data_IF_698513404481
#
_entry.id   IF_698513404481
#
_cell.length_a   1.000
_cell.length_b   1.000
_cell.length_c   1.000
_cell.angle_alpha   90.00
_cell.angle_beta   90.00
_cell.angle_gamma   90.00
#
_symmetry.space_group_name_H-M   'P 1'
#
loop_
_entity.id
_entity.type
_entity.pdbx_description
1 polymer ?
#
# COMPACT_ATOMS: atom_id res chain seq x y z
N UNK A 1 -8.35 -35.08 3.51
CA UNK A 1 -8.19 -34.78 4.79
C UNK A 1 -8.06 -33.28 4.77
N UNK A 2 -8.91 -32.76 5.87
CA UNK A 2 -8.95 -31.64 6.48
C UNK A 2 -7.99 -31.03 7.25
N UNK A 3 -7.00 -29.88 6.38
CA UNK A 3 -6.07 -29.21 6.65
C UNK A 3 -6.92 -28.30 7.55
N UNK A 4 -6.52 -28.41 9.13
CA UNK A 4 -7.04 -27.22 10.11
C UNK A 4 -6.46 -25.91 9.54
N UNK A 5 -6.99 -25.17 8.64
CA UNK A 5 -6.20 -23.88 8.97
C UNK A 5 -6.11 -23.34 10.30
N UNK A 6 -5.10 -23.04 10.67
CA UNK A 6 -4.77 -22.37 11.83
C UNK A 6 -4.94 -20.61 11.65
N UNK A 7 -5.74 -20.42 12.40
CA UNK A 7 -6.47 -19.04 12.00
C UNK A 7 -5.90 -18.27 12.25
N UNK A 8 -4.96 -17.45 11.43
CA UNK A 8 -3.87 -16.28 12.04
C UNK A 8 -4.56 -15.45 13.00
N UNK A 9 -4.03 -15.22 14.45
CA UNK A 9 -4.41 -14.37 14.92
C UNK A 9 -4.21 -12.75 14.71
N UNK A 10 -5.17 -13.02 14.14
CA UNK A 10 -5.28 -10.68 14.36
C UNK A 10 -6.81 -10.51 14.47
N UNK A 11 -7.03 -9.18 14.85
CA UNK A 11 -8.15 -8.30 15.02
C UNK A 11 -9.33 -8.46 14.04
N UNK A 12 -9.08 -8.46 13.16
CA UNK A 12 -9.14 -8.55 11.45
C UNK A 12 -9.23 -9.39 10.39
N UNK A 13 -9.81 -10.28 10.16
CA UNK A 13 -9.88 -11.48 8.89
C UNK A 13 -9.39 -11.08 7.73
N UNK A 14 -8.18 -11.23 7.65
CA UNK A 14 -7.28 -10.59 6.11
C UNK A 14 -7.39 -11.27 5.11
N UNK A 15 -8.27 -12.76 5.34
CA UNK A 15 -8.17 -13.37 4.31
C UNK A 15 -9.63 -13.06 3.34
N UNK A 16 -10.62 -12.21 3.72
CA UNK A 16 -11.57 -11.85 3.34
C UNK A 16 -11.69 -10.50 2.57
N UNK A 17 -12.20 -10.28 1.51
CA UNK A 17 -12.37 -9.36 0.39
C UNK A 17 -13.04 -8.03 1.28
N UNK A 18 -12.13 -7.38 1.55
CA UNK A 18 -12.20 -5.36 1.89
C UNK A 18 -13.37 -4.98 0.36
N UNK A 19 -13.97 -3.93 0.27
CA UNK A 19 -14.97 -2.79 -0.79
C UNK A 19 -13.35 -2.81 -1.76
N UNK A 20 -12.53 -2.60 -1.46
CA UNK A 20 -11.45 -2.39 -2.32
C UNK A 20 -10.61 -3.46 -3.22
N UNK A 21 -10.68 -4.91 -2.25
CA UNK A 21 -10.06 -5.73 -3.24
C UNK A 21 -11.20 -6.78 -3.18
N UNK A 22 -12.60 -6.44 -2.86
CA UNK A 22 -13.43 -7.62 -3.63
C UNK A 22 -13.56 -6.97 -5.54
N UNK A 23 -13.30 -8.29 -6.20
CA UNK A 23 -12.88 -8.27 -7.84
C UNK A 23 -14.44 -8.50 -8.51
N UNK A 24 -15.70 -8.39 -7.39
CA UNK A 24 -16.71 -8.48 -8.22
C UNK A 24 -16.86 -9.61 -9.43
N UNK A 25 -17.66 -9.12 -10.71
CA UNK A 25 -17.84 -10.32 -11.70
C UNK A 25 -16.32 -10.67 -12.48
N UNK A 26 -15.32 -10.23 -11.66
CA UNK A 26 -14.31 -10.51 -12.47
C UNK A 26 -13.14 -11.44 -11.47
N UNK A 27 -13.77 -12.15 -10.23
CA UNK A 27 -13.13 -13.57 -9.43
C UNK A 27 -12.64 -14.20 -10.48
N UNK A 28 -13.34 -14.91 -10.85
CA UNK A 28 -12.83 -15.64 -11.95
C UNK A 28 -11.35 -15.33 -12.33
N UNK A 29 -11.04 -14.60 -12.73
CA UNK A 29 -9.88 -14.33 -13.66
C UNK A 29 -8.85 -13.94 -12.45
N UNK A 30 -8.90 -13.93 -10.99
CA UNK A 30 -8.32 -13.85 -9.95
C UNK A 30 -7.91 -15.35 -9.40
N UNK A 31 -9.29 -16.08 -9.57
CA UNK A 31 -9.08 -17.23 -8.91
C UNK A 31 -8.16 -18.56 -9.86
N UNK A 32 -7.92 -17.65 -11.10
CA UNK A 32 -6.87 -18.39 -12.26
C UNK A 32 -5.11 -18.74 -12.40
N UNK A 33 -5.12 -17.35 -10.62
CA UNK A 33 -3.92 -17.37 -10.52
C UNK A 33 -2.97 -18.01 -10.04
N UNK A 34 -1.40 -18.03 -10.31
CA UNK A 34 -0.65 -18.68 -9.38
C UNK A 34 -1.06 -17.48 -8.02
N UNK A 35 -0.50 -18.18 -6.94
CA UNK A 35 -0.74 -17.73 -5.22
C UNK A 35 0.86 -17.15 -4.64
N UNK A 36 1.54 -18.35 -5.20
CA UNK A 36 3.03 -17.78 -5.18
C UNK A 36 3.50 -16.42 -5.06
N UNK A 37 4.43 -15.47 -4.42
CA UNK A 37 4.93 -14.24 -4.62
C UNK A 37 5.22 -14.37 -5.87
N UNK A 38 6.38 -14.97 -6.87
CA UNK A 38 6.41 -14.89 -7.87
C UNK A 38 6.24 -14.63 -9.30
N UNK A 39 4.80 -16.18 -9.41
CA UNK A 39 3.95 -15.62 -10.12
C UNK A 39 3.12 -14.57 -10.15
N UNK A 40 2.64 -14.35 -8.94
CA UNK A 40 1.36 -13.20 -9.00
C UNK A 40 2.15 -11.78 -9.09
N UNK A 41 2.93 -11.50 -8.79
CA UNK A 41 4.18 -10.88 -8.99
C UNK A 41 4.04 -10.11 -10.08
N UNK A 42 4.37 -10.99 -11.40
CA UNK A 42 4.91 -10.76 -12.70
C UNK A 42 3.44 -11.24 -13.41
N UNK A 43 2.37 -11.04 -12.90
CA UNK A 43 1.25 -11.27 -13.27
C UNK A 43 0.87 -9.83 -13.33
N UNK A 44 0.84 -9.25 -11.85
CA UNK A 44 1.09 -7.33 -11.37
C UNK A 44 1.36 -6.68 -12.03
N UNK A 45 2.57 -6.86 -12.78
CA UNK A 45 3.33 -6.22 -13.71
C UNK A 45 3.29 -5.99 -15.24
N UNK A 46 2.46 -7.12 -15.05
CA UNK A 46 1.98 -7.65 -16.37
C UNK A 46 0.34 -6.56 -16.96
N UNK A 47 -0.41 -6.69 -15.52
CA UNK A 47 -1.74 -5.72 -15.42
C UNK A 47 -1.58 -4.31 -15.65
N UNK A 48 -0.60 -4.14 -14.74
CA UNK A 48 -0.35 -2.43 -14.00
C UNK A 48 1.00 -1.99 -14.53
N UNK A 49 1.02 -0.76 -15.03
CA UNK A 49 2.23 -0.37 -15.17
C UNK A 49 2.23 1.58 -14.14
N UNK A 50 3.50 1.07 -13.63
CA UNK A 50 3.79 2.23 -12.86
C UNK A 50 3.66 3.58 -13.57
N UNK A 51 2.96 4.36 -12.99
CA UNK A 51 2.88 5.91 -13.79
C UNK A 51 3.89 6.45 -13.89
N UNK A 52 4.52 6.75 -13.10
CA UNK A 52 6.15 7.53 -12.87
C UNK A 52 7.71 6.84 -12.99
N UNK A 53 7.41 5.48 -12.56
CA UNK A 53 8.49 4.22 -12.47
C UNK A 53 9.20 3.65 -13.19
N UNK A 54 7.61 3.52 -14.21
CA UNK A 54 8.06 2.74 -15.53
C UNK A 54 9.37 2.68 -16.71
N UNK A 55 9.83 3.88 -16.61
CA UNK A 55 10.89 3.60 -17.55
C UNK A 55 10.16 4.03 -19.34
N UNK A 56 8.62 3.75 -19.60
CA UNK A 56 7.99 4.18 -20.62
C UNK A 56 7.60 5.56 -20.08
N UNK A 57 7.66 6.30 -21.92
CA UNK A 57 6.58 7.51 -21.90
C UNK A 57 4.99 6.92 -22.41
N UNK A 58 4.03 6.99 -21.31
CA UNK A 58 2.99 6.70 -20.77
C UNK A 58 1.88 7.05 -21.61
N UNK A 59 0.80 6.52 -22.60
CA UNK A 59 -0.72 8.05 -23.01
C UNK A 59 -0.76 8.62 -22.23
N UNK A 60 -0.76 10.09 -22.14
CA UNK A 60 -2.19 11.02 -21.16
C UNK A 60 -3.51 10.49 -21.79
N UNK A 61 -3.83 10.16 -22.51
CA UNK A 61 -5.84 9.53 -22.48
C UNK A 61 -5.73 8.37 -22.02
N UNK A 62 -5.05 7.73 -20.85
CA UNK A 62 -5.03 6.59 -20.19
C UNK A 62 -4.76 7.00 -18.29
N UNK A 63 -4.52 8.37 -18.36
CA UNK A 63 -3.84 9.10 -17.04
C UNK A 63 -5.04 8.62 -15.76
N UNK A 64 -6.27 8.73 -16.23
CA UNK A 64 -7.21 8.97 -15.17
C UNK A 64 -7.42 7.49 -14.67
N UNK A 65 -6.51 6.35 -15.57
CA UNK A 65 -6.42 5.10 -15.13
C UNK A 65 -6.04 4.94 -13.02
N UNK A 66 -5.32 5.95 -13.28
CA UNK A 66 -4.41 5.79 -11.48
C UNK A 66 -5.02 6.26 -10.51
N UNK A 67 -6.87 6.60 -10.66
CA UNK A 67 -7.33 7.02 -9.61
C UNK A 67 -8.82 5.77 -9.64
N UNK A 68 -7.80 4.74 -10.39
CA UNK A 68 -8.91 3.55 -9.90
C UNK A 68 -8.69 2.75 -8.56
N UNK A 69 -9.32 3.55 -7.88
CA UNK A 69 -9.31 2.88 -6.27
C UNK A 69 -9.60 1.26 -6.03
N UNK A 70 -10.81 0.71 -6.65
CA UNK A 70 -10.89 -0.59 -6.43
C UNK A 70 -10.50 -1.93 -7.23
N UNK A 71 -10.45 -2.86 -7.39
CA UNK A 71 -9.54 -3.88 -8.05
C UNK A 71 -10.35 -4.08 -8.89
N UNK A 72 -11.84 -4.30 -8.69
CA UNK A 72 -12.72 -4.58 -9.78
C UNK A 72 -12.85 -3.90 -10.93
N UNK A 73 -12.38 -1.92 -10.63
CA UNK A 73 -12.38 -0.77 -11.43
C UNK A 73 -10.83 -1.22 -12.37
N UNK A 74 -9.73 -2.30 -11.49
CA UNK A 74 -8.39 -1.89 -12.51
C UNK A 74 -8.51 -3.02 -12.96
N UNK A 75 -9.17 -4.42 -12.96
CA UNK A 75 -9.55 -5.26 -13.99
C UNK A 75 -10.78 -4.88 -14.74
N UNK A 76 -11.33 -4.07 -14.31
CA UNK A 76 -12.37 -3.72 -15.34
C UNK A 76 -11.96 -2.69 -16.76
N UNK A 77 -10.78 -2.21 -16.47
CA UNK A 77 -10.22 -1.06 -16.76
C UNK A 77 -9.36 -1.83 -18.06
N UNK A 78 -8.52 -3.11 -17.50
CA UNK A 78 -7.79 -4.31 -18.20
C UNK A 78 -8.02 -4.78 -19.28
N UNK A 79 -9.34 -5.45 -18.56
CA UNK A 79 -10.32 -5.48 -19.72
C UNK A 79 -11.11 -5.35 -20.63
N UNK A 80 -10.87 -4.42 -20.63
CA UNK A 80 -11.72 -3.20 -21.38
C UNK A 80 -10.19 -3.39 -22.83
N UNK A 81 -9.32 -3.60 -22.22
CA UNK A 81 -8.35 -3.65 -23.46
C UNK A 81 -7.67 -4.69 -24.00
N UNK A 82 -8.16 -5.46 -22.88
CA UNK A 82 -7.01 -6.61 -23.02
C UNK A 82 -8.08 -8.24 -22.71
N UNK A 83 -9.42 -8.42 -23.66
CA UNK A 83 -10.11 -9.32 -23.24
C UNK A 83 -9.15 -10.85 -23.31
N UNK A 84 -8.50 -11.08 -22.42
CA UNK A 84 -7.52 -12.10 -22.25
C UNK A 84 -7.06 -12.82 -20.61
N UNK A 85 -6.72 -13.61 -20.61
CA UNK A 85 -6.40 -14.28 -19.07
C UNK A 85 -5.29 -12.96 -18.79
N UNK A 86 -4.87 -12.11 -17.59
CA UNK A 86 -4.39 -11.59 -16.57
C UNK A 86 -2.59 -12.05 -17.08
N UNK A 87 -2.24 -13.42 -17.27
CA UNK A 87 -1.28 -13.72 -17.41
C UNK A 87 -0.87 -13.56 -18.76
N UNK A 88 -1.63 -13.42 -19.99
CA UNK A 88 -1.05 -12.95 -21.20
C UNK A 88 -0.30 -11.80 -21.27
N UNK A 89 0.70 -11.57 -22.42
CA UNK A 89 1.60 -10.00 -22.69
C UNK A 89 0.47 -8.90 -22.98
N UNK A 90 0.86 -8.01 -21.63
CA UNK A 90 0.34 -7.03 -22.23
C UNK A 90 1.62 -5.96 -22.69
N UNK A 91 1.77 -5.01 -23.70
CA UNK A 91 2.53 -3.87 -24.00
C UNK A 91 2.41 -3.01 -22.84
N UNK A 92 3.62 -2.50 -22.33
CA UNK A 92 4.06 -1.85 -21.02
C UNK A 92 2.74 -0.29 -21.02
N UNK A 93 3.15 0.12 -22.26
CA UNK A 93 2.03 1.34 -22.68
C UNK A 93 0.50 1.36 -22.99
N UNK A 94 -0.14 0.17 -22.80
CA UNK A 94 -1.49 -0.35 -22.79
C UNK A 94 -1.97 -1.15 -21.49
N UNK A 95 -0.89 -1.00 -20.63
CA UNK A 95 -1.51 -1.83 -19.30
C UNK A 95 -2.45 -0.64 -18.34
N UNK A 96 -2.97 -1.05 -17.52
CA UNK A 96 -3.87 -0.11 -16.42
C UNK A 96 -2.47 1.39 -15.67
N UNK A 97 -2.61 2.26 -15.96
CA UNK A 97 -1.40 3.42 -15.06
C UNK A 97 -2.18 3.24 -13.54
N UNK A 98 -0.97 2.74 -12.83
CA UNK A 98 -1.22 2.41 -11.36
C UNK A 98 0.15 2.92 -10.98
N UNK A 99 0.46 2.42 -9.41
CA UNK A 99 1.37 2.98 -8.57
C UNK A 99 1.68 1.57 -7.82
N UNK A 100 3.07 1.38 -7.01
CA UNK A 100 3.33 0.36 -5.58
C UNK A 100 1.94 0.20 -5.26
N UNK A 101 1.11 0.85 -4.86
CA UNK A 101 -0.43 0.60 -4.08
C UNK A 101 -1.58 -0.28 -4.95
N UNK A 102 -1.21 -0.55 -6.02
CA UNK A 102 -2.04 -0.97 -7.33
C UNK A 102 -1.53 -2.20 -7.72
N UNK A 103 -0.16 -2.34 -7.65
CA UNK A 103 0.09 -3.58 -7.85
C UNK A 103 -0.04 -4.41 -6.41
N UNK A 104 -0.15 -3.77 -5.23
CA UNK A 104 -0.30 -4.57 -3.99
C UNK A 104 -1.87 -4.91 -3.54
N UNK A 105 -2.63 -3.98 -4.09
CA UNK A 105 -4.03 -4.19 -3.97
C UNK A 105 -4.27 -5.54 -5.02
N UNK A 106 -3.51 -5.80 -6.10
CA UNK A 106 -3.97 -6.55 -7.22
C UNK A 106 -3.74 -8.14 -6.62
N UNK A 107 -2.20 -7.94 -6.22
CA UNK A 107 -1.81 -9.30 -5.27
C UNK A 107 -2.24 -9.66 -4.12
N UNK A 108 -2.61 -8.47 -3.13
CA UNK A 108 -3.86 -8.62 -1.84
C UNK A 108 -4.80 -9.39 -2.57
N UNK A 109 -5.85 -8.75 -3.31
CA UNK A 109 -7.04 -9.50 -4.00
C UNK A 109 -7.20 -10.79 -4.20
N UNK A 110 -6.11 -11.07 -5.34
CA UNK A 110 -5.66 -12.98 -6.09
C UNK A 110 -5.70 -13.79 -4.34
N UNK A 111 -4.69 -12.96 -3.43
CA UNK A 111 -4.70 -13.96 -2.16
C UNK A 111 -5.76 -14.43 -1.89
N UNK A 112 -6.31 -13.06 -1.35
CA UNK A 112 -7.56 -13.37 -0.88
C UNK A 112 -8.70 -14.26 -1.24
N UNK A 113 -8.93 -13.88 -2.54
CA UNK A 113 -9.45 -14.78 -3.78
C UNK A 113 -9.18 -16.27 -3.46
N UNK A 114 -7.94 -16.79 -3.38
CA UNK A 114 -7.54 -18.31 -2.56
C UNK A 114 -7.58 -18.28 -1.32
N UNK A 115 -8.03 -17.86 -0.87
CA UNK A 115 -8.59 -17.50 1.13
C UNK A 115 -7.16 -17.09 1.90
N UNK A 116 -6.12 -16.87 1.53
CA UNK A 116 -4.86 -16.72 1.98
C UNK A 116 -4.73 -15.23 2.52
N UNK A 117 -4.99 -15.26 3.78
CA UNK A 117 -4.52 -13.72 4.60
C UNK A 117 -3.74 -13.04 4.25
N UNK A 118 -3.84 -11.96 3.44
CA UNK A 118 -3.23 -10.91 2.83
C UNK A 118 -3.40 -9.63 3.17
N UNK A 119 -2.66 -8.57 3.60
CA UNK A 119 -2.56 -7.12 4.00
C UNK A 119 -1.81 -6.10 3.15
N UNK A 120 -2.19 -4.87 2.96
CA UNK A 120 -1.10 -3.96 1.71
C UNK A 120 -0.46 -3.51 3.20
N UNK A 121 0.57 -3.12 2.93
CA UNK A 121 1.77 -2.49 4.32
C UNK A 121 2.00 -0.93 3.63
N UNK A 122 1.95 0.08 4.37
CA UNK A 122 2.38 1.41 3.74
C UNK A 122 3.40 1.60 4.48
N UNK A 123 4.59 2.28 3.55
CA UNK A 123 5.73 2.40 4.47
C UNK A 123 6.76 3.31 3.18
N UNK A 124 7.75 3.06 3.62
CA UNK A 124 8.88 3.25 3.06
C UNK A 124 10.49 2.84 2.28
N UNK A 125 10.33 2.60 0.99
CA UNK A 125 11.20 1.96 0.55
C UNK A 125 12.76 2.66 -0.16
N UNK A 126 13.58 2.11 1.32
CA UNK A 126 15.01 2.88 1.35
C UNK A 126 15.87 2.09 0.14
N UNK A 127 15.59 0.72 -1.24
CA UNK A 127 16.63 0.38 -1.31
C UNK A 127 16.43 0.80 -3.02
N UNK A 128 15.32 1.90 -3.43
CA UNK A 128 15.89 2.51 -5.05
C UNK A 128 16.91 3.32 -5.18
N UNK A 129 16.94 4.35 -4.25
CA UNK A 129 17.76 5.45 -4.19
C UNK A 129 18.77 5.63 -2.71
N UNK A 130 19.77 5.20 -3.32
CA UNK A 130 20.82 5.55 -2.31
C UNK A 130 20.49 7.08 -1.19
N UNK A 131 20.46 7.05 0.27
CA UNK A 131 20.05 8.49 1.37
C UNK A 131 18.71 8.43 0.18
N UNK A 132 17.61 8.16 -0.31
CA UNK A 132 16.32 8.66 -0.23
C UNK A 132 14.90 7.25 0.28
N UNK A 133 13.97 7.76 1.09
CA UNK A 133 12.61 6.97 1.37
C UNK A 133 12.14 7.17 0.52
N UNK A 134 11.45 6.69 -0.58
CA UNK A 134 10.21 6.74 -1.54
C UNK A 134 9.18 5.85 -0.74
N UNK A 135 8.19 6.93 -1.06
CA UNK A 135 6.83 5.99 -0.38
C UNK A 135 6.45 4.67 -1.40
N UNK A 136 5.62 3.69 -0.43
CA UNK A 136 6.29 2.69 -1.14
C UNK A 136 4.85 2.10 -0.11
N UNK A 137 4.07 1.12 -1.20
CA UNK A 137 3.45 -0.44 -0.55
C UNK A 137 3.41 -1.58 -0.89
N UNK A 138 3.87 -2.29 -0.08
CA UNK A 138 4.13 -3.85 -0.11
C UNK A 138 2.96 -5.13 0.05
N UNK A 139 3.42 -6.12 -0.08
CA UNK A 139 2.19 -6.98 0.22
C UNK A 139 3.01 -7.93 1.53
N UNK A 140 2.03 -7.61 2.55
CA UNK A 140 2.05 -9.03 3.68
C UNK A 140 0.99 -10.07 3.40
N UNK A 141 1.83 -11.30 3.30
CA UNK A 141 0.74 -12.36 3.39
C UNK A 141 1.05 -13.53 3.96
N UNK A 142 0.27 -14.56 4.52
CA UNK A 142 0.72 -15.61 5.52
C UNK A 142 0.72 -16.47 4.47
N UNK A 143 2.03 -17.12 4.09
CA UNK A 143 2.36 -18.18 3.55
C UNK A 143 3.39 -19.11 4.26
N UNK A 144 2.99 -20.36 4.19
CA UNK A 144 3.93 -21.25 4.91
C UNK A 144 4.05 -21.40 5.74
N UNK A 145 2.88 -21.00 7.13
CA UNK A 145 2.61 -21.22 8.56
C UNK A 145 3.82 -19.64 8.80
N UNK A 146 3.84 -18.64 8.30
CA UNK A 146 3.96 -17.47 8.69
C UNK A 146 3.91 -16.45 8.04
N UNK A 147 4.17 -14.98 8.16
CA UNK A 147 4.14 -13.90 7.65
C UNK A 147 5.11 -13.93 6.74
N UNK A 148 4.81 -13.63 5.57
CA UNK A 148 5.71 -12.97 4.32
C UNK A 148 5.19 -12.02 3.89
N UNK A 149 6.91 -10.92 3.43
CA UNK A 149 6.37 -9.60 2.96
C UNK A 149 7.39 -9.84 1.42
N UNK A 150 6.28 -9.12 0.48
CA UNK A 150 7.39 -9.08 -0.95
C UNK A 150 7.01 -8.01 -1.99
N UNK A 151 7.31 -7.60 -2.08
CA UNK A 151 7.18 -6.34 -3.59
C UNK A 151 6.51 -6.41 -4.89
N UNK A 152 5.56 -6.57 -5.00
CA UNK A 152 5.06 -6.84 -6.43
C UNK A 152 5.31 -6.17 -7.75
N UNK A 153 5.89 -4.91 -7.18
CA UNK A 153 6.80 -3.80 -8.14
C UNK A 153 7.50 -3.81 -9.08
N UNK A 154 8.77 -5.18 -8.34
CA UNK A 154 10.25 -5.28 -8.68
C UNK A 154 10.34 -6.58 -9.42
N UNK A 155 10.67 -6.78 -10.18
CA UNK A 155 10.97 -8.23 -10.84
C UNK A 155 12.36 -8.85 -10.06
N UNK A 156 13.38 -7.93 -10.05
CA UNK A 156 14.73 -8.05 -9.74
C UNK A 156 15.69 -7.68 -8.41
N UNK A 157 16.33 -8.33 -7.69
CA UNK A 157 17.07 -8.06 -6.93
C UNK A 157 17.46 -6.40 -6.98
N UNK A 158 18.06 -5.60 -5.64
CA UNK A 158 18.73 -4.19 -5.96
C UNK A 158 19.75 -4.26 -4.53
N UNK A 159 20.43 -2.83 -4.79
CA UNK A 159 21.44 -2.77 -3.52
C UNK A 159 21.04 -3.28 -2.52
N UNK A 160 19.48 -2.60 -2.07
CA UNK A 160 19.47 -2.72 -0.88
C UNK A 160 18.31 -3.74 -0.16
N UNK A 161 18.04 -4.71 -1.73
CA UNK A 161 16.90 -5.88 -1.25
C UNK A 161 17.38 -6.70 -2.46
N UNK A 162 18.04 -8.30 -1.36
CA UNK A 162 18.02 -8.97 -2.26
C UNK A 162 17.50 -10.02 -2.59
N UNK A 163 16.12 -9.39 -2.81
CA UNK A 163 15.23 -10.38 -3.50
C UNK A 163 13.43 -9.40 -3.03
N UNK A 164 12.94 -9.51 -4.08
CA UNK A 164 11.83 -8.80 -4.16
C UNK A 164 10.58 -9.47 -3.23
N UNK A 165 10.82 -10.70 -4.07
CA UNK A 165 10.22 -12.40 -3.31
C UNK A 165 9.76 -12.35 -1.79
N UNK A 166 10.62 -12.03 -1.02
CA UNK A 166 10.85 -12.39 0.35
C UNK A 166 11.83 -11.18 1.07
N UNK A 167 10.86 -10.30 1.57
CA UNK A 167 11.43 -9.10 1.84
C UNK A 167 12.41 -9.05 3.63
N UNK A 168 13.66 -8.95 4.04
CA UNK A 168 14.07 -9.04 5.24
C UNK A 168 13.09 -7.94 6.48
N UNK A 169 12.36 -8.56 7.21
CA UNK A 169 12.27 -8.64 8.66
C UNK A 169 13.21 -6.86 8.95
N UNK A 170 12.74 -5.96 8.74
CA UNK A 170 13.30 -4.58 10.21
C UNK A 170 14.16 -4.01 9.70
N UNK A 171 15.00 -3.17 8.74
CA UNK A 171 16.09 -2.56 8.44
C UNK A 171 15.66 -0.78 9.21
N UNK A 172 15.74 -0.87 10.39
CA UNK A 172 15.70 0.68 11.26
C UNK A 172 16.55 1.65 10.77
N UNK A 173 17.76 1.35 10.18
CA UNK A 173 19.10 1.69 9.66
C UNK A 173 19.68 1.19 8.38
N UNK A 174 19.14 1.07 7.10
CA UNK A 174 19.13 0.22 6.24
C UNK A 174 18.48 0.34 4.97
N UNK A 175 18.89 -0.38 3.93
CA UNK A 175 18.43 0.56 3.17
C UNK A 175 16.76 -0.56 2.15
N UNK A 176 15.96 -0.99 3.17
CA UNK A 176 14.88 -2.04 3.39
C UNK A 176 13.69 -1.42 2.84
N UNK A 177 12.98 -1.94 3.85
CA UNK A 177 11.67 -1.01 3.76
C UNK A 177 11.20 -1.23 5.29
N UNK A 178 10.54 0.42 5.77
CA UNK A 178 10.40 0.60 7.37
C UNK A 178 8.86 1.00 6.72
N UNK A 179 7.75 0.33 7.51
CA UNK A 179 6.53 1.45 7.85
C UNK A 179 6.58 2.61 8.22
N UNK A 180 5.44 3.29 7.62
CA UNK A 180 5.49 5.09 8.12
C UNK A 180 5.76 4.75 9.77
N UNK A 181 5.04 3.66 10.57
CA UNK A 181 5.01 4.22 12.04
C UNK A 181 6.09 4.11 12.96
N UNK A 182 7.29 3.41 12.34
CA UNK A 182 8.71 3.20 12.19
C UNK A 182 9.32 3.90 12.15
N UNK A 183 9.23 5.07 11.06
CA UNK A 183 9.76 6.07 10.08
C UNK A 183 9.40 7.30 11.18
N UNK A 184 8.25 7.31 11.60
CA UNK A 184 7.86 8.44 13.01
C UNK A 184 8.63 8.17 13.55
N UNK A 185 8.62 7.24 14.52
CA UNK A 185 8.86 6.51 15.30
C UNK A 185 10.82 7.36 15.50
N UNK A 186 11.50 6.87 14.56
CA UNK A 186 12.67 7.19 14.31
C UNK A 186 13.14 8.65 14.29
N UNK A 187 12.17 9.26 12.88
CA UNK A 187 12.20 10.86 13.22
C UNK A 187 11.75 11.49 14.45
N UNK A 188 11.03 11.12 15.24
CA UNK A 188 10.80 11.64 16.53
C UNK A 188 11.79 11.13 17.73
N UNK A 189 12.59 10.19 18.00
CA UNK A 189 13.90 10.00 18.44
C UNK A 189 15.07 10.69 18.04
N UNK A 190 15.25 11.56 16.83
CA UNK A 190 16.01 12.28 16.06
C UNK A 190 17.37 11.45 15.35
N UNK A 191 16.82 10.26 14.93
CA UNK A 191 17.59 9.36 14.81
C UNK A 191 17.42 9.53 12.84
N UNK A 192 16.62 10.00 12.23
CA UNK A 192 16.73 10.20 11.04
C UNK A 192 16.87 11.31 10.33
N UNK A 193 16.33 11.59 9.49
CA UNK A 193 16.08 13.21 8.51
C UNK A 193 14.73 13.09 7.69
N UNK A 194 13.72 13.66 8.58
CA UNK A 194 12.36 13.47 7.43
C UNK A 194 12.27 13.93 5.95
N UNK A 195 13.42 15.10 5.96
CA UNK A 195 13.33 15.63 4.45
C UNK A 195 14.18 14.78 3.67
N UNK A 196 14.36 13.42 3.85
CA UNK A 196 14.94 12.41 3.09
C UNK A 196 13.49 11.05 2.32
N UNK A 197 12.64 11.58 3.39
CA UNK A 197 11.54 10.44 3.29
C UNK A 197 10.14 11.57 2.22
N UNK A 198 9.79 10.42 0.97
CA UNK A 198 8.55 11.20 0.37
C UNK A 198 8.51 10.57 -0.83
N UNK A 199 7.92 11.15 -2.29
CA UNK A 199 7.89 10.56 -3.19
C UNK A 199 9.16 10.34 -4.31
N UNK A 200 9.59 11.29 -4.57
CA UNK A 200 10.40 11.66 -5.43
C UNK A 200 11.65 12.73 -4.55
N UNK A 201 12.91 12.27 -5.28
CA UNK A 201 13.61 13.53 -4.91
C UNK A 201 13.56 14.70 -5.75
N UNK A 202 12.76 14.29 -7.00
CA UNK A 202 12.56 15.57 -7.76
C UNK A 202 11.26 15.96 -7.84
N UNK A 203 10.38 15.87 -6.67
CA UNK A 203 9.25 16.20 -6.32
C UNK A 203 9.68 16.78 -4.86
N UNK A 204 10.10 17.96 -4.51
CA UNK A 204 10.70 18.56 -3.40
C UNK A 204 9.71 18.98 -2.51
N UNK A 205 7.92 18.97 -3.00
CA UNK A 205 6.99 19.30 -1.83
C UNK A 205 5.93 18.24 -1.36
N UNK A 206 6.95 17.38 -1.72
CA UNK A 206 5.80 16.06 -1.38
C UNK A 206 6.69 14.78 -0.43
N UNK A 207 7.09 15.55 0.93
CA UNK A 207 8.21 15.06 1.53
C UNK A 207 8.09 15.40 3.27
N UNK A 208 9.16 15.04 4.28
CA UNK A 208 9.19 15.79 5.43
C UNK A 208 8.34 15.10 6.12
N UNK A 209 8.27 16.05 7.56
CA UNK A 209 7.51 15.67 9.10
C UNK A 209 6.11 15.30 8.28
N UNK A 210 5.19 16.36 8.21
CA UNK A 210 4.31 16.12 7.88
C UNK A 210 3.54 14.92 6.29
N UNK A 211 4.82 14.82 5.99
CA UNK A 211 4.04 13.56 4.87
C UNK A 211 4.65 12.62 5.75
N UNK A 212 5.65 12.53 6.62
CA UNK A 212 5.17 10.82 7.33
C UNK A 212 4.54 10.67 8.43
N UNK A 213 4.05 12.06 9.08
CA UNK A 213 2.61 11.76 9.79
C UNK A 213 1.14 11.55 8.94
N UNK A 214 1.05 11.87 7.70
CA UNK A 214 -0.12 11.58 6.82
C UNK A 214 0.19 10.07 6.67
N UNK A 215 0.99 9.33 6.47
CA UNK A 215 1.72 8.22 5.99
C UNK A 215 1.32 7.38 7.08
N UNK A 216 0.91 8.02 8.22
CA UNK A 216 0.61 6.98 9.54
C UNK A 216 -1.14 6.58 9.41
N UNK A 217 -1.23 7.79 8.90
CA UNK A 217 -2.84 7.60 8.73
C UNK A 217 -3.45 6.50 7.89
N UNK A 218 -2.22 6.12 6.56
CA UNK A 218 -2.75 5.65 5.52
C UNK A 218 -2.09 4.60 6.15
N UNK A 219 -1.38 4.07 6.99
CA UNK A 219 -0.51 2.78 7.08
C UNK A 219 -2.11 2.05 8.17
N UNK A 220 -2.87 2.82 9.20
CA UNK A 220 -3.19 2.55 9.66
C UNK A 220 -4.87 1.90 9.13
N UNK A 221 -5.44 3.16 7.95
CA UNK A 221 -6.46 2.78 7.05
C UNK A 221 -6.31 0.97 6.06
N UNK A 222 -5.32 1.34 6.19
CA UNK A 222 -4.70 0.22 5.10
C UNK A 222 -4.45 -1.37 5.93
N UNK A 223 -4.21 -0.94 6.97
CA UNK A 223 -4.28 -2.35 7.88
C UNK A 223 -5.65 -2.95 8.00
N UNK A 224 -6.73 -1.81 8.72
CA UNK A 224 -7.98 -2.59 9.01
C UNK A 224 -9.03 -2.36 7.71
N UNK A 225 -8.37 -2.58 6.03
CA UNK A 225 -8.99 -2.77 4.86
C UNK A 225 -9.31 -1.51 4.17
N UNK A 226 -8.97 -0.43 4.64
CA UNK A 226 -9.52 0.94 4.12
C UNK A 226 -8.02 0.85 3.15
N UNK A 227 -7.70 0.31 1.96
CA UNK A 227 -6.86 0.37 0.93
C UNK A 227 -7.23 1.80 0.28
N UNK A 228 -6.38 2.80 0.90
CA UNK A 228 -7.27 4.17 -0.02
C UNK A 228 -6.04 4.29 -1.04
N UNK A 229 -6.20 5.07 -2.08
CA UNK A 229 -4.98 5.90 -2.75
C UNK A 229 -3.98 7.01 -2.02
N UNK A 230 -2.85 6.59 -2.50
CA UNK A 230 -2.06 7.65 -1.59
C UNK A 230 -1.78 8.77 -1.44
N UNK A 231 -2.61 9.83 -2.55
CA UNK A 231 -3.17 10.95 -2.77
C UNK A 231 -4.89 11.15 -2.47
N UNK A 232 -5.44 10.44 -1.35
CA UNK A 232 -6.54 10.72 -1.41
C UNK A 232 -6.55 11.33 0.17
N UNK A 233 -7.23 12.21 0.56
CA UNK A 233 -7.43 13.41 2.02
C UNK A 233 -8.55 13.05 2.78
N UNK A 234 -8.36 12.96 3.82
CA UNK A 234 -9.83 12.76 5.01
C UNK A 234 -8.97 13.17 6.55
N UNK A 235 -9.76 13.19 7.18
CA UNK A 235 -9.80 13.08 8.48
C UNK A 235 -8.40 14.01 9.09
N UNK A 236 -7.29 13.83 9.45
CA UNK A 236 -5.91 14.62 10.36
C UNK A 236 -5.37 14.86 9.12
N UNK A 237 -4.98 14.08 7.67
CA UNK A 237 -4.45 14.44 6.67
C UNK A 237 -4.73 15.78 5.97
N UNK A 238 -3.13 16.12 6.08
CA UNK A 238 -2.59 18.24 5.40
C UNK A 238 -2.18 17.70 4.11
N UNK A 239 -2.14 19.33 3.56
CA UNK A 239 -0.81 19.37 2.63
C UNK A 239 0.53 18.87 3.37
N UNK A 240 1.62 18.06 2.16
CA UNK A 240 2.48 17.95 2.67
C UNK A 240 3.53 19.00 3.41
N UNK A 241 3.39 20.45 2.88
CA UNK A 241 3.78 20.93 3.16
C UNK A 241 3.42 22.32 4.60
N UNK A 242 2.29 21.26 5.30
CA UNK A 242 1.86 22.36 6.29
C UNK A 242 2.70 21.90 7.92
N UNK A 243 2.92 22.39 8.96
CA UNK A 243 3.52 22.34 9.81
C UNK A 243 2.91 21.11 10.61
N UNK A 244 3.67 19.89 11.22
CA UNK A 244 3.09 19.69 12.15
C UNK A 244 3.03 20.22 13.48
N UNK A 245 1.82 20.31 14.42
CA UNK A 245 1.51 20.70 15.54
C UNK A 245 2.03 20.05 16.71
N UNK A 246 2.53 20.18 17.99
CA UNK A 246 2.50 19.34 19.09
C UNK A 246 1.56 18.58 19.41
N UNK A 247 0.21 19.03 19.35
CA UNK A 247 -0.73 18.32 19.60
C UNK A 247 -0.89 16.67 18.16
N UNK A 248 -1.17 16.97 17.15
CA UNK A 248 -0.73 16.17 16.06
C UNK A 248 0.48 14.93 16.38
N UNK A 249 1.46 15.65 16.71
CA UNK A 249 2.60 15.38 16.50
C UNK A 249 2.70 13.85 17.65
N UNK A 250 1.83 14.58 19.40
CA UNK A 250 1.99 13.61 20.47
C UNK A 250 0.54 12.20 20.09
N UNK A 251 -0.48 12.75 19.08
CA UNK A 251 -1.15 11.70 18.78
C UNK A 251 -0.74 10.86 17.88
N UNK A 252 0.30 11.15 16.83
CA UNK A 252 0.90 10.76 15.95
C UNK A 252 1.72 9.47 16.64
N UNK A 253 2.39 9.94 17.90
CA UNK A 253 3.54 9.00 18.78
C UNK A 253 3.09 8.20 19.59
N UNK A 254 1.03 8.16 19.78
CA UNK A 254 0.84 7.29 20.15
C UNK A 254 0.26 6.00 19.73
N UNK A 255 -0.31 6.76 17.93
CA UNK A 255 -1.03 5.66 16.77
C UNK A 255 0.10 5.07 16.42
N UNK A 256 1.60 5.40 16.41
CA UNK A 256 2.76 4.44 16.24
C UNK A 256 3.23 3.94 16.68
N UNK A 257 3.11 3.84 17.99
CA UNK A 257 3.40 3.21 19.23
C UNK A 257 2.25 1.63 19.33
N UNK A 258 1.02 1.62 18.97
CA UNK A 258 0.04 0.88 18.70
C UNK A 258 0.55 0.60 17.56
N UNK A 259 0.82 0.75 16.31
CA UNK A 259 1.09 0.26 15.14
C UNK A 259 2.31 -0.68 15.25
N UNK A 260 3.44 -0.98 16.32
CA UNK A 260 4.79 -1.02 16.09
C UNK A 260 4.40 -2.38 17.53
N UNK A 261 3.60 -1.96 18.16
CA UNK A 261 2.97 -3.26 19.24
C UNK A 261 2.41 -4.41 18.60
N UNK A 262 1.52 -3.76 17.28
CA UNK A 262 0.52 -4.47 17.15
C UNK A 262 1.51 -5.39 16.15
N UNK A 263 2.37 -5.18 15.39
CA UNK A 263 3.22 -5.91 14.38
C UNK A 263 3.94 -6.55 15.77
N UNK A 264 4.50 -6.44 16.75
CA UNK A 264 5.58 -7.46 17.16
C UNK A 264 4.52 -8.49 17.73
N UNK A 265 2.84 -8.60 17.41
CA UNK A 265 1.74 -9.43 17.73
C UNK A 265 1.26 -9.69 19.57
N UNK A 266 0.76 -8.38 19.10
CA UNK A 266 0.56 -7.17 20.81
C UNK A 266 -1.46 -7.61 20.28
N UNK A 267 -2.14 -8.35 19.74
CA UNK A 267 -3.50 -8.32 20.12
C UNK A 267 -4.30 -7.02 21.18
N UNK A 268 -3.63 -7.03 21.71
CA UNK A 268 -4.63 -6.23 22.67
C UNK A 268 -4.15 -4.68 22.06
N UNK A 269 -2.98 -4.42 21.82
CA UNK A 269 -2.64 -2.99 21.16
C UNK A 269 -3.56 -3.01 19.37
N UNK A 270 -3.14 -4.15 18.81
CA UNK A 270 -3.77 -4.26 17.42
C UNK A 270 -5.50 -3.76 18.13
N UNK A 271 -6.62 -3.80 18.95
CA UNK A 271 -7.22 -3.96 19.35
C UNK A 271 -8.10 -2.53 19.70
N UNK A 272 -7.29 -2.41 20.65
CA UNK A 272 -7.35 -0.90 20.90
C UNK A 272 -7.14 0.32 19.30
N UNK A 273 -6.00 -0.15 18.46
CA UNK A 273 -5.66 0.71 17.42
C UNK A 273 -6.67 0.50 16.45
N UNK A 274 -7.61 -0.28 16.70
CA UNK A 274 -8.86 -0.91 15.47
C UNK A 274 -10.08 -0.13 16.35
N UNK A 275 -10.28 -0.09 17.39
CA UNK A 275 -11.25 0.90 18.57
C UNK A 275 -10.92 2.28 18.03
N UNK A 276 -10.13 2.56 17.83
CA UNK A 276 -9.52 4.10 18.01
C UNK A 276 -9.46 4.44 15.94
N UNK A 277 -9.22 3.45 15.52
CA UNK A 277 -9.38 3.64 13.99
C UNK A 277 -10.94 3.85 13.73
N UNK A 278 -11.61 3.04 14.15
CA UNK A 278 -13.20 3.11 13.91
C UNK A 278 -14.51 4.22 14.51
N UNK A 279 -13.28 4.75 15.80
CA UNK A 279 -13.93 5.71 16.50
C UNK A 279 -13.29 7.41 16.01
N UNK A 280 -12.39 7.06 15.90
CA UNK A 280 -11.60 8.40 15.64
C UNK A 280 -11.85 9.42 14.09
N UNK A 281 -12.25 10.13 13.84
CA UNK A 281 -12.29 10.92 12.63
C UNK A 281 -11.35 11.19 11.72
N UNK A 282 -10.61 11.63 12.50
CA UNK A 282 -9.25 11.85 12.28
C UNK A 282 -8.24 10.94 12.00
N UNK A 283 -8.59 9.49 11.65
CA UNK A 283 -8.22 8.00 11.28
C UNK A 283 -9.08 7.59 10.09
N UNK A 284 -10.43 7.65 10.78
CA UNK A 284 -11.72 7.49 10.02
C UNK A 284 -11.16 7.52 8.05
N UNK A 285 -11.53 7.01 7.66
CA UNK A 285 -11.85 7.80 5.98
C UNK A 285 -13.51 8.48 5.74
N UNK A 286 -14.12 7.79 6.73
CA UNK A 286 -16.23 7.86 6.52
C UNK A 286 -16.20 7.28 5.11
N UNK A 287 -17.51 8.30 4.84
CA UNK A 287 -18.20 8.22 3.44
C UNK A 287 -17.53 8.73 2.12
N UNK A 288 -16.21 9.68 2.35
CA UNK A 288 -16.18 10.03 0.75
C UNK A 288 -14.82 10.47 1.30
N UNK A 289 -13.60 10.99 0.38
CA UNK A 289 -12.30 11.82 0.78
C UNK A 289 -12.09 12.48 -0.38
N UNK A 290 -11.00 13.34 -0.53
CA UNK A 290 -10.82 14.48 -1.45
C UNK A 290 -9.56 13.54 -2.12
N UNK A 291 -9.90 13.07 -3.36
CA UNK A 291 -8.71 12.87 -4.22
C UNK A 291 -8.14 14.29 -4.74
N UNK A 292 -6.73 14.23 -4.56
CA UNK A 292 -5.56 15.09 -5.55
C UNK A 292 -4.89 14.28 -6.50
N UNK A 293 -5.46 13.87 -7.51
CA UNK A 293 -4.88 13.23 -8.56
C UNK A 293 -3.30 13.50 -8.69
N UNK A 294 -2.22 12.85 -8.88
CA UNK A 294 -0.70 13.28 -9.23
C UNK A 294 -0.53 13.87 -10.24
N UNK A 295 -1.05 14.10 -11.18
CA UNK A 295 -1.06 14.78 -12.25
C UNK A 295 -1.96 16.32 -12.52
N UNK A 296 -2.21 16.47 -11.30
CA UNK A 296 -2.62 18.09 -11.02
C UNK A 296 -3.71 18.89 -11.36
N UNK A 297 -4.62 17.47 -11.57
CA UNK A 297 -6.42 17.85 -11.54
C UNK A 297 -6.77 18.60 -10.01
N UNK A 298 -8.41 19.35 -10.41
CA UNK A 298 -8.78 19.54 -9.50
C UNK A 298 -9.00 18.81 -8.01
N UNK A 299 -9.19 19.36 -6.95
CA UNK A 299 -9.38 18.29 -6.16
C UNK A 299 -10.95 17.64 -5.88
N UNK A 300 -11.13 16.47 -5.91
CA UNK A 300 -12.10 16.05 -6.25
C UNK A 300 -13.15 14.90 -5.50
N UNK A 301 -13.84 15.51 -4.68
CA UNK A 301 -14.84 15.03 -3.41
C UNK A 301 -15.24 13.67 -4.01
N UNK A 302 -14.86 12.12 -3.51
CA UNK A 302 -14.96 10.96 -4.36
C UNK A 302 -15.84 10.09 -2.84
N UNK A 303 -16.86 10.01 -3.43
CA UNK A 303 -17.49 8.85 -2.33
C UNK A 303 -16.82 7.54 -2.56
N UNK A 304 -17.06 7.17 -1.28
CA UNK A 304 -16.71 5.40 -0.88
C UNK A 304 -17.20 4.72 -0.87
N UNK A 305 -17.25 3.32 -1.33
CA UNK A 305 -18.39 1.81 -1.30
C UNK A 305 -18.93 1.61 0.41
#
# INVERSE_FOLDING_TARGET
MSSSTERVAAVVDHSVHTAYSDPGQYAALLAELPADPEGLSAVARNVIVHYRASGHLLPSATRDDVNSRWVDRILAVDQSRHPQPLAAPREATSRVQGCCRDHTLFCVAALREHGIPARSRVGFAGYFIEGWHHDHVIVEAWLEGRWRRFDPEIDAPMAGLSTPMEMQWDTAHGPGFATAARAWTLHRSGEIDAETYGVDPSVPVVRGERFLFNEIINEVAHRFGDELLLWDGWGRIQAPVDPVGAEDATWADGIATLLLAADSGDLEAEQALFDQYRADPGLHPGRSVLQASPFGDDLTRVALR
#
